data_IF_131770266958
#
_entry.id   IF_131770266958
#
_cell.length_a   1.000
_cell.length_b   1.000
_cell.length_c   1.000
_cell.angle_alpha   90.00
_cell.angle_beta   90.00
_cell.angle_gamma   90.00
#
_symmetry.space_group_name_H-M   'P 1'
#
loop_
_entity.id
_entity.type
_entity.pdbx_description
1 polymer ?
#
# COMPACT_ATOMS: atom_id res chain seq x y z
N UNK A 1 -58.32 24.50 44.42
CA UNK A 1 -57.88 23.63 43.09
C UNK A 1 -56.75 23.31 43.33
N UNK A 2 -55.99 21.98 43.31
CA UNK A 2 -55.24 21.42 44.06
C UNK A 2 -54.13 21.04 42.63
N UNK A 3 -53.05 21.16 42.71
CA UNK A 3 -52.09 20.13 42.70
C UNK A 3 -50.72 20.86 41.42
N UNK A 4 -49.53 20.55 42.02
CA UNK A 4 -48.21 20.96 40.98
C UNK A 4 -48.06 19.79 40.36
N UNK A 5 -47.34 20.27 38.79
CA UNK A 5 -46.93 19.28 38.38
C UNK A 5 -44.88 19.13 38.36
N UNK A 6 -44.18 18.54 39.82
CA UNK A 6 -42.69 18.36 39.31
C UNK A 6 -42.50 17.89 37.74
N UNK A 7 -41.46 18.47 37.65
CA UNK A 7 -40.48 17.35 36.97
C UNK A 7 -39.37 17.76 36.86
N UNK A 8 -38.34 17.13 37.47
CA UNK A 8 -36.98 17.03 37.98
C UNK A 8 -36.33 16.97 36.70
N UNK A 9 -35.01 18.52 36.69
CA UNK A 9 -34.07 19.08 35.85
C UNK A 9 -32.96 17.90 36.80
N UNK A 10 -33.00 16.65 36.48
CA UNK A 10 -31.46 16.24 36.02
C UNK A 10 -30.60 16.61 35.28
N UNK A 11 -29.24 17.47 36.26
CA UNK A 11 -28.05 17.84 35.53
C UNK A 11 -27.39 17.06 35.42
N UNK A 12 -26.68 16.33 34.07
CA UNK A 12 -25.89 15.26 33.55
C UNK A 12 -24.36 16.13 33.99
N UNK A 13 -24.44 15.71 34.82
CA UNK A 13 -22.21 15.67 35.40
C UNK A 13 -21.92 15.04 34.08
N UNK A 14 -21.41 15.47 33.53
CA UNK A 14 -20.47 14.92 32.16
C UNK A 14 -18.99 14.97 33.10
N UNK A 15 -18.41 13.65 33.49
CA UNK A 15 -16.71 13.45 34.29
C UNK A 15 -16.27 13.45 33.16
N UNK A 16 -15.48 14.72 33.15
CA UNK A 16 -13.85 14.98 32.24
C UNK A 16 -13.41 14.22 32.77
N UNK A 17 -12.84 12.84 32.80
CA UNK A 17 -11.86 11.99 32.81
C UNK A 17 -11.13 12.58 31.64
N UNK A 18 -10.18 13.46 31.50
CA UNK A 18 -9.01 13.89 30.43
C UNK A 18 -8.04 12.94 31.11
N UNK A 19 -8.28 11.72 30.90
CA UNK A 19 -7.18 10.65 30.84
C UNK A 19 -5.64 11.98 30.53
N UNK A 20 -4.51 12.03 31.10
CA UNK A 20 -3.38 12.43 30.39
C UNK A 20 -2.85 11.59 29.64
N UNK A 21 -3.01 10.58 28.78
CA UNK A 21 -2.46 9.77 27.48
C UNK A 21 -1.10 10.72 27.43
N UNK A 22 -0.22 10.37 27.96
CA UNK A 22 1.22 10.08 27.49
C UNK A 22 1.31 10.25 25.99
N UNK A 23 1.18 11.66 25.37
CA UNK A 23 1.37 11.62 23.83
C UNK A 23 1.96 10.15 23.28
N UNK A 24 2.09 9.68 22.43
CA UNK A 24 2.79 8.72 21.79
C UNK A 24 3.07 8.64 20.41
N UNK A 25 4.15 8.38 19.60
CA UNK A 25 4.25 8.08 18.19
C UNK A 25 4.90 6.84 17.89
N UNK A 26 4.61 6.14 16.40
CA UNK A 26 5.34 5.25 16.06
C UNK A 26 6.42 5.38 15.00
N UNK A 27 7.54 4.99 15.73
CA UNK A 27 8.87 5.13 14.80
C UNK A 27 9.34 3.80 13.99
N UNK A 28 9.73 3.94 12.60
CA UNK A 28 9.58 2.76 11.84
C UNK A 28 11.02 2.81 12.04
N UNK A 29 11.77 1.31 11.57
CA UNK A 29 13.33 1.04 10.81
C UNK A 29 12.95 -0.43 9.99
N UNK A 30 13.56 -0.39 8.93
CA UNK A 30 13.87 -1.52 8.50
C UNK A 30 14.78 -3.02 8.82
N UNK A 31 14.29 -3.90 8.87
CA UNK A 31 15.46 -4.69 9.12
C UNK A 31 16.17 -5.37 8.16
N UNK A 32 17.76 -4.68 7.75
CA UNK A 32 18.23 -4.98 6.97
C UNK A 32 19.23 -6.89 6.60
N UNK A 33 19.31 -7.10 5.28
CA UNK A 33 19.85 -7.86 4.90
C UNK A 33 19.01 -9.28 5.12
N UNK A 34 17.78 -8.63 4.79
CA UNK A 34 16.98 -10.24 4.84
C UNK A 34 16.59 -10.05 3.29
N UNK A 35 16.13 -9.08 2.68
CA UNK A 35 15.68 -9.22 0.91
C UNK A 35 16.92 -8.42 0.34
N UNK A 36 17.24 -8.92 -1.42
CA UNK A 36 18.24 -8.45 -2.05
C UNK A 36 17.51 -6.59 -2.19
N UNK A 37 16.44 -6.39 -2.08
CA UNK A 37 15.75 -5.16 -2.21
C UNK A 37 16.29 -3.79 -1.90
N UNK A 38 16.21 -4.40 0.09
CA UNK A 38 17.60 -3.51 0.91
C UNK A 38 19.18 -3.25 -0.25
N UNK A 39 19.87 -3.70 -0.49
CA UNK A 39 20.90 -3.84 -0.96
C UNK A 39 21.12 -3.02 -1.94
N UNK A 40 22.41 -1.76 -1.90
CA UNK A 40 22.53 -1.10 -3.02
C UNK A 40 22.76 -1.02 -4.33
N UNK A 41 23.40 -2.85 -4.43
CA UNK A 41 23.81 -3.59 -5.37
C UNK A 41 22.82 -3.98 -6.49
N UNK A 42 21.08 -4.30 -5.82
CA UNK A 42 20.61 -4.73 -6.53
C UNK A 42 19.58 -3.92 -7.63
N UNK A 43 19.88 -4.46 -8.85
CA UNK A 43 19.56 -3.11 -9.83
C UNK A 43 17.71 -3.53 -9.97
N UNK A 44 17.24 -2.66 -9.71
CA UNK A 44 15.46 -2.55 -9.08
C UNK A 44 14.81 -2.83 -10.68
N UNK A 45 15.66 -2.15 -11.81
CA UNK A 45 14.91 -2.35 -13.51
C UNK A 45 15.04 -3.87 -13.48
N UNK A 46 15.50 -4.34 -13.40
CA UNK A 46 16.13 -5.88 -14.34
C UNK A 46 15.59 -7.52 -12.83
N UNK A 47 14.95 -6.57 -11.68
CA UNK A 47 15.03 -7.46 -10.81
C UNK A 47 13.78 -8.43 -11.22
N UNK A 48 14.08 -9.50 -10.79
CA UNK A 48 12.85 -10.47 -10.86
C UNK A 48 12.13 -11.08 -9.68
N UNK A 49 10.93 -10.99 -8.95
CA UNK A 49 10.99 -11.42 -7.73
C UNK A 49 10.76 -12.65 -7.41
N UNK A 50 9.70 -13.11 -8.76
CA UNK A 50 9.41 -14.65 -8.73
C UNK A 50 10.61 -15.29 -8.89
N UNK A 51 11.21 -14.98 -9.71
CA UNK A 51 12.59 -16.15 -9.98
C UNK A 51 13.24 -15.98 -8.32
N UNK A 52 13.61 -15.31 -7.90
CA UNK A 52 14.46 -14.74 -6.85
C UNK A 52 14.10 -15.12 -5.30
N UNK A 53 12.71 -15.90 -5.02
CA UNK A 53 12.05 -15.70 -3.99
C UNK A 53 11.77 -14.56 -2.78
N UNK A 54 11.17 -14.15 -4.21
CA UNK A 54 10.96 -12.22 -3.75
C UNK A 54 12.25 -10.95 -3.16
N UNK A 55 13.55 -12.27 -3.45
CA UNK A 55 14.98 -11.53 -2.80
C UNK A 55 15.40 -12.59 -1.55
N UNK A 56 14.89 -13.27 -1.49
CA UNK A 56 14.83 -13.74 0.27
C UNK A 56 16.06 -14.35 0.27
N UNK A 57 16.95 -13.78 1.47
CA UNK A 57 18.88 -14.06 1.16
C UNK A 57 19.14 -15.10 1.61
N UNK A 58 19.48 -16.30 1.06
CA UNK A 58 19.97 -17.73 1.91
C UNK A 58 21.17 -17.42 2.65
N UNK A 59 20.76 -17.31 4.18
CA UNK A 59 21.61 -16.97 5.38
C UNK A 59 21.28 -17.37 6.71
N UNK A 60 22.13 -16.94 7.71
CA UNK A 60 21.88 -17.52 9.01
C UNK A 60 21.39 -16.61 9.85
N UNK A 61 20.19 -17.00 10.29
CA UNK A 61 19.70 -16.34 11.58
C UNK A 61 19.89 -16.33 13.40
N UNK A 62 19.86 -15.31 13.99
CA UNK A 62 20.56 -15.81 15.23
C UNK A 62 19.76 -16.52 15.95
N UNK A 63 18.40 -16.64 15.78
CA UNK A 63 17.35 -17.50 15.74
C UNK A 63 17.64 -18.93 15.65
N UNK A 64 18.49 -19.43 14.57
CA UNK A 64 18.94 -20.92 13.54
C UNK A 64 18.96 -21.64 14.96
N UNK A 65 19.18 -21.57 16.04
CA UNK A 65 19.85 -22.83 17.00
C UNK A 65 18.66 -23.77 17.68
N UNK A 66 17.51 -22.61 17.56
CA UNK A 66 16.18 -23.08 18.63
C UNK A 66 15.34 -23.26 17.38
N UNK A 67 15.66 -23.22 15.88
CA UNK A 67 14.66 -23.50 15.21
C UNK A 67 14.12 -24.97 14.96
N UNK A 68 13.06 -26.02 14.95
CA UNK A 68 12.77 -26.84 14.53
C UNK A 68 13.07 -27.49 13.74
N UNK A 69 13.47 -28.59 13.72
CA UNK A 69 13.48 -28.86 12.60
C UNK A 69 14.99 -28.61 11.34
N UNK A 70 15.60 -27.52 11.85
CA UNK A 70 16.63 -26.15 10.93
C UNK A 70 16.85 -27.49 9.90
N UNK A 71 17.76 -28.57 9.89
CA UNK A 71 18.41 -29.25 8.79
C UNK A 71 17.25 -29.45 7.71
N UNK A 72 15.80 -29.59 8.37
CA UNK A 72 15.07 -29.52 6.96
C UNK A 72 14.30 -28.59 6.50
N UNK A 73 14.24 -27.42 7.42
CA UNK A 73 13.71 -26.02 7.04
C UNK A 73 13.99 -25.56 6.14
N UNK A 74 12.97 -25.00 5.53
CA UNK A 74 13.68 -23.98 4.24
C UNK A 74 13.54 -22.55 4.67
N UNK A 75 14.58 -21.49 3.77
CA UNK A 75 14.83 -20.31 4.28
C UNK A 75 13.71 -19.54 4.80
N UNK A 76 12.33 -19.59 4.51
CA UNK A 76 11.11 -18.67 4.42
C UNK A 76 10.77 -19.03 6.28
N UNK A 77 10.76 -20.85 6.54
CA UNK A 77 10.48 -20.99 7.76
C UNK A 77 11.57 -20.95 8.93
N UNK A 78 12.95 -20.44 8.29
CA UNK A 78 13.87 -19.69 9.38
C UNK A 78 13.48 -18.58 9.57
N UNK A 79 13.23 -18.06 8.20
CA UNK A 79 12.65 -16.31 8.28
C UNK A 79 11.17 -16.19 9.15
N UNK A 80 10.72 -17.31 9.45
CA UNK A 80 9.16 -17.11 10.07
C UNK A 80 9.52 -17.62 11.56
N UNK A 81 10.36 -18.11 11.98
CA UNK A 81 11.17 -18.36 13.07
C UNK A 81 11.78 -17.29 13.73
N UNK A 82 12.01 -16.74 13.07
CA UNK A 82 13.69 -15.68 13.16
C UNK A 82 12.53 -14.60 13.48
N UNK A 83 11.36 -14.09 13.00
CA UNK A 83 10.83 -12.69 13.10
C UNK A 83 9.71 -13.07 14.92
N UNK A 84 9.62 -14.59 15.08
CA UNK A 84 8.77 -14.64 16.18
C UNK A 84 9.34 -15.14 16.81
N UNK A 85 10.69 -15.19 17.07
CA UNK A 85 11.60 -14.93 18.51
C UNK A 85 12.21 -13.62 18.63
N UNK A 86 12.25 -12.99 17.20
CA UNK A 86 12.42 -11.04 17.62
C UNK A 86 10.81 -10.98 18.12
N UNK A 87 9.74 -10.71 17.66
CA UNK A 87 8.76 -10.62 18.61
C UNK A 87 8.46 -10.92 20.23
N UNK A 88 8.97 -12.40 20.10
CA UNK A 88 8.63 -12.55 21.97
C UNK A 88 9.78 -11.75 22.50
N UNK A 89 10.94 -11.61 22.21
CA UNK A 89 12.40 -10.99 22.94
C UNK A 89 12.18 -9.54 22.68
N UNK A 90 11.07 -8.71 22.02
CA UNK A 90 11.13 -7.49 21.63
C UNK A 90 10.33 -7.03 23.34
N UNK A 91 10.92 -5.43 23.43
CA UNK A 91 10.00 -5.08 24.82
C UNK A 91 8.71 -4.45 23.85
N UNK A 92 8.08 -4.50 25.23
CA UNK A 92 6.22 -3.86 24.77
C UNK A 92 6.15 -3.01 23.89
N UNK A 93 6.90 -2.05 23.42
CA UNK A 93 6.88 -1.00 22.94
C UNK A 93 7.39 -0.98 21.57
N UNK A 94 8.15 -2.34 21.11
CA UNK A 94 8.46 -2.65 20.05
C UNK A 94 8.37 -3.92 19.51
N UNK A 95 7.77 -3.93 18.07
CA UNK A 95 6.87 -4.59 16.96
C UNK A 95 7.59 -4.96 15.84
N UNK A 96 7.94 -6.29 15.48
CA UNK A 96 8.27 -6.75 13.81
C UNK A 96 7.16 -7.07 13.04
N UNK A 97 7.13 -6.77 11.87
CA UNK A 97 6.05 -7.44 10.81
C UNK A 97 6.31 -7.36 9.32
N UNK A 98 6.27 -8.17 8.47
CA UNK A 98 6.46 -8.17 7.22
C UNK A 98 5.57 -8.00 6.77
N UNK A 99 6.05 -6.97 5.95
CA UNK A 99 4.97 -6.60 5.02
C UNK A 99 5.01 -6.64 3.35
N UNK A 100 4.43 -7.26 2.36
CA UNK A 100 4.30 -8.14 1.27
C UNK A 100 3.64 -6.80 0.85
N UNK A 101 4.61 -5.54 -0.42
CA UNK A 101 3.81 -4.67 -0.93
C UNK A 101 3.69 -4.76 -2.39
N UNK A 102 2.32 -4.98 -2.91
CA UNK A 102 2.32 -5.43 -4.44
C UNK A 102 2.01 -4.65 -5.10
N UNK A 103 2.49 -3.81 -6.00
CA UNK A 103 2.03 -2.87 -7.45
C UNK A 103 1.38 -3.74 -8.09
N UNK A 104 0.05 -3.13 -8.45
CA UNK A 104 -0.81 -3.64 -9.63
C UNK A 104 -0.33 -4.01 -10.70
N UNK A 105 -1.03 -5.19 -11.36
CA UNK A 105 -0.59 -5.40 -12.97
C UNK A 105 -0.96 -4.13 -13.33
N UNK A 106 -0.54 -4.22 -14.89
CA UNK A 106 -1.04 -3.40 -15.99
C UNK A 106 -2.22 -3.07 -16.19
N UNK A 107 -2.67 -1.57 -16.17
CA UNK A 107 -3.69 -0.83 -16.38
C UNK A 107 -3.61 -0.04 -17.94
N UNK A 108 -4.75 -0.11 -17.91
CA UNK A 108 -5.13 0.98 -19.39
C UNK A 108 -4.48 2.34 -19.03
N UNK A 109 -4.33 3.17 -18.28
CA UNK A 109 -3.30 3.80 -18.12
C UNK A 109 -1.77 4.28 -18.40
N UNK A 110 -1.69 2.74 -17.75
CA UNK A 110 0.10 2.37 -17.86
C UNK A 110 0.19 2.17 -19.80
N UNK A 111 -0.79 1.02 -20.01
CA UNK A 111 -0.46 0.89 -21.63
C UNK A 111 -0.78 2.09 -22.67
N UNK A 112 -1.84 3.02 -21.77
CA UNK A 112 -2.04 4.70 -22.46
C UNK A 112 -0.61 5.25 -22.62
N UNK A 113 -0.12 5.64 -21.35
CA UNK A 113 0.99 6.16 -20.97
C UNK A 113 2.28 5.70 -21.83
N UNK A 114 2.40 4.32 -22.10
CA UNK A 114 3.31 3.65 -23.13
C UNK A 114 3.04 4.42 -24.66
N UNK A 115 1.95 3.92 -25.10
CA UNK A 115 1.01 4.31 -26.00
C UNK A 115 1.79 5.78 -26.57
N UNK A 116 1.20 6.64 -25.86
CA UNK A 116 1.27 8.34 -26.44
C UNK A 116 3.09 8.71 -25.92
N UNK A 117 3.60 8.15 -24.88
CA UNK A 117 4.31 8.61 -24.77
C UNK A 117 4.63 9.90 -22.95
N UNK A 118 5.39 9.57 -22.17
CA UNK A 118 5.45 9.95 -20.80
C UNK A 118 4.77 11.65 -20.89
N UNK A 119 5.36 12.29 -21.95
CA UNK A 119 5.11 13.86 -22.30
C UNK A 119 3.95 14.30 -22.71
N UNK A 120 3.32 13.48 -23.37
CA UNK A 120 1.83 13.60 -24.34
C UNK A 120 0.57 12.80 -23.55
N UNK A 121 0.91 11.82 -22.39
CA UNK A 121 0.68 11.41 -21.31
C UNK A 121 0.53 12.57 -20.39
N UNK A 122 1.15 12.95 -19.62
CA UNK A 122 1.36 13.88 -18.25
C UNK A 122 0.77 15.08 -18.40
N UNK A 123 0.53 16.21 -20.04
CA UNK A 123 0.34 16.96 -19.85
C UNK A 123 -0.78 17.40 -21.07
N UNK A 124 -1.77 16.02 -21.39
CA UNK A 124 -2.68 16.17 -22.18
C UNK A 124 -3.67 14.92 -21.91
N UNK A 125 -3.28 13.60 -21.81
CA UNK A 125 -4.01 12.25 -22.12
C UNK A 125 -4.46 12.34 -20.89
N UNK A 126 -4.17 11.84 -19.67
CA UNK A 126 -3.99 11.87 -18.70
C UNK A 126 -5.27 12.54 -17.51
N UNK A 127 -5.77 13.63 -18.24
CA UNK A 127 -6.62 14.69 -18.19
C UNK A 127 -7.93 14.16 -18.28
N UNK A 128 -7.94 13.47 -19.52
CA UNK A 128 -8.98 12.67 -19.72
C UNK A 128 -9.68 11.98 -19.27
N UNK A 129 -10.74 10.78 -19.48
CA UNK A 129 -11.13 9.87 -18.82
C UNK A 129 -10.50 8.59 -19.59
N UNK A 130 -10.27 9.07 -21.34
CA UNK A 130 -10.29 8.03 -22.13
C UNK A 130 -9.86 8.74 -23.36
N UNK A 131 -9.71 7.91 -24.70
CA UNK A 131 -9.99 8.70 -26.02
C UNK A 131 -11.22 7.52 -27.18
N UNK A 132 -12.18 7.25 -25.92
CA UNK A 132 -13.51 7.01 -26.73
C UNK A 132 -13.66 5.57 -27.10
N UNK A 133 -12.36 4.88 -27.16
CA UNK A 133 -11.53 3.31 -27.31
C UNK A 133 -11.43 2.72 -25.88
N UNK A 134 -10.59 3.62 -25.20
CA UNK A 134 -10.36 3.20 -23.75
C UNK A 134 -10.72 4.34 -23.01
N UNK A 135 -11.01 3.81 -21.59
CA UNK A 135 -11.15 3.88 -20.44
C UNK A 135 -9.81 4.22 -19.63
N UNK A 136 -9.02 5.46 -19.06
CA UNK A 136 -8.34 4.90 -18.22
C UNK A 136 -8.52 5.76 -16.88
N UNK A 137 -9.55 6.45 -16.53
CA UNK A 137 -10.00 7.18 -15.46
C UNK A 137 -10.37 5.57 -14.84
N UNK A 138 -9.94 6.19 -13.44
CA UNK A 138 -10.12 4.66 -12.51
C UNK A 138 -10.03 3.42 -12.82
N UNK A 139 -8.63 3.30 -13.90
CA UNK A 139 -8.31 2.47 -14.63
C UNK A 139 -8.39 1.03 -14.43
N UNK A 140 -9.19 -0.18 -15.20
CA UNK A 140 -9.01 -1.29 -15.09
C UNK A 140 -8.04 -2.17 -15.50
N UNK A 141 -7.79 -2.88 -14.97
CA UNK A 141 -6.88 -4.03 -15.66
C UNK A 141 -6.39 -4.16 -17.01
N UNK A 142 -5.67 -4.13 -18.30
CA UNK A 142 -5.64 -4.81 -19.52
C UNK A 142 -5.52 -6.45 -18.92
N UNK A 143 -5.38 -7.11 -20.23
CA UNK A 143 -5.27 -8.51 -20.48
C UNK A 143 -3.83 -8.64 -19.61
N UNK A 144 -3.05 -7.95 -19.74
CA UNK A 144 -1.29 -7.70 -19.76
C UNK A 144 -1.35 -8.17 -18.00
N UNK A 145 -2.13 -6.84 -17.54
CA UNK A 145 -2.31 -7.12 -16.16
C UNK A 145 -2.92 -8.40 -15.63
N UNK A 146 -3.92 -8.92 -15.99
CA UNK A 146 -4.64 -9.97 -15.12
C UNK A 146 -3.90 -11.32 -15.58
N UNK A 147 -2.57 -11.51 -16.69
CA UNK A 147 -1.97 -12.44 -16.79
C UNK A 147 -0.82 -12.17 -15.45
N UNK A 148 -0.08 -10.83 -15.46
CA UNK A 148 0.70 -10.40 -14.37
C UNK A 148 0.17 -10.79 -12.80
N UNK A 149 -0.87 -10.56 -12.48
CA UNK A 149 -1.70 -10.84 -11.24
C UNK A 149 -1.76 -12.47 -11.00
N UNK A 150 -2.12 -13.10 -12.41
CA UNK A 150 -2.66 -14.81 -12.02
C UNK A 150 -0.99 -15.12 -11.94
N UNK A 151 0.00 -14.91 -12.77
CA UNK A 151 1.51 -15.14 -12.32
C UNK A 151 2.20 -15.02 -10.67
N UNK A 152 1.37 -14.03 -10.05
CA UNK A 152 1.85 -14.12 -8.55
C UNK A 152 1.06 -14.66 -7.80
N UNK A 153 -0.39 -14.92 -8.38
CA UNK A 153 -1.21 -16.20 -7.78
C UNK A 153 -0.33 -17.32 -7.81
N UNK A 154 0.20 -17.90 -9.04
CA UNK A 154 1.03 -19.18 -9.32
C UNK A 154 2.09 -18.81 -8.43
N UNK A 155 2.52 -17.84 -7.90
CA UNK A 155 3.93 -18.01 -7.42
C UNK A 155 4.29 -18.10 -5.89
N UNK A 156 2.66 -17.69 -5.66
CA UNK A 156 2.05 -17.72 -3.88
C UNK A 156 1.85 -19.38 -3.48
N UNK A 157 1.45 -19.88 -4.51
CA UNK A 157 0.87 -21.39 -4.65
C UNK A 157 2.40 -22.50 -4.50
N UNK A 158 3.43 -21.68 -4.82
CA UNK A 158 4.60 -22.35 -4.78
C UNK A 158 4.66 -22.07 -3.45
N UNK A 159 5.16 -20.80 -3.27
CA UNK A 159 5.54 -20.40 -1.77
C UNK A 159 5.01 -21.15 -0.75
N UNK A 160 3.43 -21.39 -0.74
CA UNK A 160 2.94 -21.91 0.60
C UNK A 160 3.15 -23.88 0.19
N UNK A 161 3.26 -23.88 -1.12
CA UNK A 161 2.95 -25.46 -1.34
C UNK A 161 4.72 -25.92 -1.01
N UNK A 162 5.80 -25.55 -1.53
CA UNK A 162 7.10 -25.82 -1.54
C UNK A 162 8.07 -25.20 -0.57
N UNK A 163 7.75 -23.98 -0.94
CA UNK A 163 9.00 -22.96 -0.38
C UNK A 163 8.28 -22.72 1.87
N UNK A 164 7.32 -23.60 2.05
CA UNK A 164 6.55 -23.49 3.10
C UNK A 164 6.76 -21.63 3.94
N UNK A 165 6.19 -20.91 3.07
CA UNK A 165 5.83 -19.29 3.57
C UNK A 165 4.91 -19.47 4.36
N UNK A 166 4.82 -18.27 5.60
CA UNK A 166 3.94 -18.21 6.30
C UNK A 166 3.27 -16.87 5.38
N UNK A 167 1.84 -17.44 5.02
CA UNK A 167 1.11 -16.34 3.75
C UNK A 167 1.07 -15.09 4.56
N UNK A 168 0.10 -13.90 4.45
CA UNK A 168 -0.06 -12.91 4.93
C UNK A 168 -1.35 -12.97 6.02
N UNK A 169 -1.72 -12.61 7.29
CA UNK A 169 -2.51 -13.09 7.88
C UNK A 169 -3.83 -11.56 7.68
N UNK A 170 -3.36 -10.60 7.33
CA UNK A 170 -4.15 -9.67 6.72
C UNK A 170 -3.64 -9.13 5.80
N UNK A 171 -4.91 -8.36 4.70
CA UNK A 171 -4.67 -7.83 3.54
C UNK A 171 -5.41 -6.83 3.50
N UNK A 172 -4.09 -5.82 2.76
CA UNK A 172 -4.84 -4.08 2.42
C UNK A 172 -4.71 -4.02 0.93
N UNK A 173 -5.53 -2.85 0.69
CA UNK A 173 -5.64 -2.50 -0.63
C UNK A 173 -6.14 -0.94 -0.95
N UNK A 174 -5.13 -0.51 -1.75
CA UNK A 174 -5.69 0.60 -2.64
C UNK A 174 -7.07 0.73 -3.29
N UNK A 175 -8.20 1.71 -2.96
CA UNK A 175 -9.27 2.08 -3.34
C UNK A 175 -9.22 1.89 -4.76
N UNK A 176 -8.91 2.75 -5.51
CA UNK A 176 -8.80 2.31 -7.03
C UNK A 176 -8.68 1.03 -7.85
N UNK A 177 -9.71 1.20 -8.86
CA UNK A 177 -9.67 -0.33 -9.46
C UNK A 177 -8.78 -1.38 -9.82
N UNK A 178 -8.21 -0.94 -10.62
CA UNK A 178 -6.74 -1.65 -10.68
C UNK A 178 -5.78 -2.80 -9.82
N UNK A 179 -6.07 -1.95 -8.44
CA UNK A 179 -5.37 -2.61 -7.06
C UNK A 179 -6.38 -3.59 -6.72
N UNK A 180 -7.92 -3.07 -6.52
CA UNK A 180 -8.83 -4.66 -6.41
C UNK A 180 -8.62 -5.71 -6.82
N UNK A 181 -8.69 -5.51 -7.96
CA UNK A 181 -8.44 -6.61 -9.05
C UNK A 181 -7.15 -7.72 -8.90
N UNK A 182 -5.85 -6.86 -8.74
CA UNK A 182 -4.53 -7.24 -8.83
C UNK A 182 -4.99 -8.22 -7.65
N UNK A 183 -5.01 -7.37 -6.41
CA UNK A 183 -5.45 -8.36 -5.07
C UNK A 183 -6.81 -9.32 -5.28
N UNK A 184 -7.52 -9.34 -5.77
CA UNK A 184 -8.29 -10.35 -5.81
C UNK A 184 -7.94 -11.47 -6.97
N UNK A 185 -6.94 -11.29 -7.90
CA UNK A 185 -6.89 -12.02 -9.05
C UNK A 185 -5.60 -12.56 -7.82
N UNK A 186 -4.70 -12.30 -7.36
CA UNK A 186 -3.55 -12.58 -6.92
C UNK A 186 -3.53 -13.38 -5.40
N UNK A 187 -5.01 -13.22 -4.67
CA UNK A 187 -4.89 -14.02 -3.55
C UNK A 187 -6.39 -15.08 -3.72
N UNK A 188 -6.98 -15.27 -4.56
CA UNK A 188 -8.29 -15.77 -4.49
C UNK A 188 -7.68 -17.55 -5.23
N UNK A 189 -8.47 -18.47 -4.59
CA UNK A 189 -8.01 -19.87 -4.76
C UNK A 189 -7.00 -20.39 -3.49
N UNK A 190 -6.26 -19.67 -2.94
CA UNK A 190 -4.79 -20.18 -2.51
C UNK A 190 -6.00 -21.10 -0.95
N UNK A 191 -4.43 -22.06 -1.14
CA UNK A 191 -5.29 -22.36 0.91
C UNK A 191 -4.55 -22.20 1.67
N UNK A 192 -5.17 -20.64 2.01
CA UNK A 192 -4.91 -19.79 2.99
C UNK A 192 -5.48 -20.64 4.53
N UNK A 193 -4.44 -20.42 5.80
CA UNK A 193 -5.25 -20.68 6.89
C UNK A 193 -6.54 -20.23 6.89
N UNK A 194 -7.55 -21.14 7.90
CA UNK A 194 -9.29 -20.86 8.26
C UNK A 194 -9.12 -19.35 8.86
N UNK A 195 -8.43 -19.43 9.55
CA UNK A 195 -8.08 -18.23 10.59
C UNK A 195 -7.88 -17.13 10.01
N UNK A 196 -7.05 -16.47 8.70
CA UNK A 196 -7.16 -16.18 8.40
C UNK A 196 -7.30 -15.68 6.51
N UNK A 197 -8.42 -16.14 6.64
CA UNK A 197 -9.33 -15.65 4.91
C UNK A 197 -8.58 -14.44 4.62
N UNK A 198 -8.57 -14.70 3.16
CA UNK A 198 -8.48 -13.32 2.30
C UNK A 198 -9.94 -12.66 2.33
N UNK A 199 -9.90 -11.39 3.51
CA UNK A 199 -10.69 -10.65 3.02
C UNK A 199 -10.12 -9.28 3.36
N UNK A 200 -9.91 -8.87 1.90
CA UNK A 200 -9.18 -6.92 2.00
C UNK A 200 -10.13 -6.44 3.03
N UNK A 201 -9.05 -5.58 3.78
CA UNK A 201 -9.49 -4.19 3.78
C UNK A 201 -9.01 -3.08 3.07
N UNK A 202 -9.94 -2.34 2.08
CA UNK A 202 -9.96 -0.83 1.39
C UNK A 202 -9.18 -0.02 2.38
N UNK A 203 -8.13 0.90 2.06
CA UNK A 203 -7.54 2.01 2.83
C UNK A 203 -7.31 3.25 1.57
N UNK A 204 -7.98 3.98 2.40
CA UNK A 204 -8.01 5.25 1.35
C UNK A 204 -6.44 5.43 0.81
N UNK A 205 -5.81 5.70 2.14
CA UNK A 205 -4.22 6.39 1.68
C UNK A 205 -3.37 5.16 1.00
N UNK A 206 -4.01 3.89 0.76
CA UNK A 206 -2.85 3.16 -0.02
C UNK A 206 -3.10 4.03 -1.55
N UNK A 207 -3.73 4.81 -1.81
CA UNK A 207 -4.07 5.18 -3.36
C UNK A 207 -2.72 5.43 -4.24
N UNK A 208 -2.72 5.65 -5.39
CA UNK A 208 -1.60 6.18 -5.87
C UNK A 208 -1.43 7.94 -5.86
N UNK A 209 -0.12 8.66 -5.75
CA UNK A 209 0.03 9.89 -6.27
C UNK A 209 -1.11 10.59 -6.46
N UNK A 210 -1.87 11.44 -6.20
CA UNK A 210 -2.86 11.98 -6.37
C UNK A 210 -2.47 13.43 -7.36
N UNK A 211 -2.79 13.45 -8.77
CA UNK A 211 -2.34 14.35 -9.34
C UNK A 211 -3.32 14.74 -10.43
N UNK A 212 -3.48 15.31 -11.18
CA UNK A 212 -4.03 15.44 -12.44
C UNK A 212 -5.18 14.95 -13.14
N UNK A 213 -4.36 13.94 -13.07
CA UNK A 213 -4.76 12.41 -14.05
C UNK A 213 -5.88 11.83 -13.50
N UNK A 214 -6.74 11.83 -14.62
CA UNK A 214 -8.06 10.97 -14.18
C UNK A 214 -8.24 9.68 -13.47
N UNK A 215 -7.05 9.35 -13.58
CA UNK A 215 -6.62 7.63 -13.50
C UNK A 215 -6.14 7.59 -12.04
N UNK A 216 -6.34 8.75 -11.15
CA UNK A 216 -5.93 8.67 -9.59
C UNK A 216 -7.16 8.86 -8.90
N UNK A 217 -8.03 9.65 -9.71
CA UNK A 217 -9.61 9.83 -9.07
C UNK A 217 -10.04 7.79 -9.20
N UNK A 218 -10.50 8.02 -8.12
CA UNK A 218 -11.18 6.53 -8.08
C UNK A 218 -12.77 6.45 -8.24
N UNK A 219 -13.25 5.50 -8.59
CA UNK A 219 -14.94 4.87 -8.25
C UNK A 219 -15.19 5.44 -6.98
N UNK A 220 -17.07 5.60 -6.98
CA UNK A 220 -17.46 6.17 -6.00
C UNK A 220 -17.55 4.35 -5.06
N UNK A 221 -17.64 4.40 -3.62
CA UNK A 221 -18.12 3.92 -2.90
C UNK A 221 -18.99 2.65 -2.86
N UNK A 222 -19.84 2.99 -3.53
CA UNK A 222 -21.46 1.99 -4.16
C UNK A 222 -20.99 1.23 -5.66
N UNK A 223 -20.27 1.68 -5.92
CA UNK A 223 -19.83 1.17 -7.09
C UNK A 223 -18.30 -0.15 -7.09
N UNK A 224 -17.43 0.39 -6.14
CA UNK A 224 -16.19 -0.65 -5.63
C UNK A 224 -17.12 -1.57 -5.03
N UNK A 225 -18.40 -1.24 -3.80
CA UNK A 225 -18.94 -2.21 -3.40
C UNK A 225 -19.33 -3.51 -4.24
N UNK A 226 -19.94 -2.97 -5.21
CA UNK A 226 -21.24 -3.90 -6.06
C UNK A 226 -19.90 -4.95 -6.79
N UNK A 227 -18.78 -4.38 -6.90
CA UNK A 227 -17.76 -5.02 -7.82
C UNK A 227 -17.28 -5.82 -7.18
N UNK A 228 -16.34 -5.61 -5.88
CA UNK A 228 -15.92 -6.39 -4.75
C UNK A 228 -16.53 -6.41 -3.34
N UNK A 229 -17.76 -7.39 -3.40
CA UNK A 229 -18.61 -7.39 -2.34
C UNK A 229 -18.08 -8.04 -0.92
N UNK A 230 -16.98 -8.76 -1.18
CA UNK A 230 -16.30 -9.39 -0.31
C UNK A 230 -15.12 -8.06 0.42
N UNK A 231 -14.82 -7.62 0.01
CA UNK A 231 -14.16 -6.37 0.71
C UNK A 231 -14.23 -5.57 1.18
N UNK A 232 -13.63 -4.94 2.44
CA UNK A 232 -14.27 -4.41 3.75
C UNK A 232 -13.53 -2.69 3.40
N UNK A 233 -14.40 -1.36 3.74
CA UNK A 233 -14.16 -0.53 3.30
C UNK A 233 -13.51 0.07 4.94
N UNK A 234 -12.97 0.81 5.08
CA UNK A 234 -12.40 1.32 6.48
C UNK A 234 -13.68 2.19 7.11
N UNK A 235 -13.51 2.34 8.63
CA UNK A 235 -14.22 3.17 9.50
C UNK A 235 -14.08 4.53 8.72
N UNK A 236 -15.51 4.99 8.02
CA UNK A 236 -15.89 6.55 7.57
C UNK A 236 -15.44 6.74 6.27
N UNK A 237 -14.88 5.77 5.32
CA UNK A 237 -14.66 6.02 4.08
C UNK A 237 -15.71 6.30 3.08
N UNK A 238 -15.32 7.51 2.08
CA UNK A 238 -16.49 8.44 1.85
C UNK A 238 -16.72 7.78 0.92
N UNK A 239 -18.27 8.27 0.32
CA UNK A 239 -18.94 7.71 -0.89
C UNK A 239 -18.12 8.19 -2.25
N UNK A 240 -18.01 9.54 -2.67
CA UNK A 240 -17.58 9.74 -3.81
C UNK A 240 -15.96 9.88 -3.07
N UNK A 241 -15.09 10.09 -3.83
CA UNK A 241 -13.69 10.85 -3.72
C UNK A 241 -13.47 12.25 -3.15
N UNK A 242 -13.05 12.43 -1.72
CA UNK A 242 -12.83 13.80 -1.80
C UNK A 242 -11.35 14.27 -1.99
N UNK A 243 -10.99 13.69 -2.33
CA UNK A 243 -8.93 14.12 -2.96
C UNK A 243 -8.60 14.38 -4.23
N UNK A 244 -8.71 13.58 -4.98
CA UNK A 244 -8.92 13.90 -6.48
C UNK A 244 -9.61 15.25 -6.94
N UNK A 245 -8.72 16.23 -7.42
CA UNK A 245 -9.36 17.74 -8.05
C UNK A 245 -8.87 17.94 -9.19
N UNK A 246 -9.42 18.36 -10.33
CA UNK A 246 -9.35 18.48 -11.54
C UNK A 246 -7.62 19.60 -11.64
N UNK A 247 -7.09 19.37 -12.25
CA UNK A 247 -5.79 20.25 -12.13
C UNK A 247 -5.18 20.53 -11.59
N UNK A 248 -5.03 19.57 -10.54
CA UNK A 248 -4.19 20.11 -9.16
C UNK A 248 -3.43 18.58 -8.66
N UNK A 249 -2.04 18.62 -8.03
CA UNK A 249 -1.24 17.50 -7.52
C UNK A 249 -0.77 17.63 -6.28
N UNK A 250 -1.35 16.96 -5.57
CA UNK A 250 -0.38 16.39 -4.42
C UNK A 250 1.12 16.69 -4.10
N UNK A 251 1.54 17.68 -3.26
CA UNK A 251 2.95 17.54 -3.00
C UNK A 251 3.46 16.12 -2.17
N UNK A 252 4.48 15.44 -2.46
CA UNK A 252 5.79 14.87 -2.57
C UNK A 252 5.22 14.54 -0.87
N UNK A 253 5.50 15.76 -0.11
CA UNK A 253 5.01 15.55 1.71
C UNK A 253 4.26 15.23 1.82
N UNK A 254 2.95 15.68 1.08
CA UNK A 254 1.46 15.27 1.58
C UNK A 254 1.23 13.81 1.36
N UNK A 255 1.83 12.75 0.28
CA UNK A 255 1.98 11.76 0.31
C UNK A 255 2.59 11.18 1.03
N UNK A 256 3.91 11.07 1.67
CA UNK A 256 4.99 11.10 2.66
C UNK A 256 4.09 11.02 3.85
N UNK A 257 3.30 11.76 4.27
CA UNK A 257 2.11 12.44 5.34
C UNK A 257 1.47 10.95 5.71
N UNK A 258 0.41 11.04 3.98
CA UNK A 258 -0.73 10.22 4.49
C UNK A 258 -0.12 8.63 4.49
N UNK A 259 1.15 8.06 3.89
CA UNK A 259 1.43 7.42 3.83
C UNK A 259 2.18 6.81 5.42
N UNK A 260 2.88 7.92 6.02
CA UNK A 260 2.55 7.65 7.26
C UNK A 260 1.68 7.30 8.30
N UNK A 261 0.17 8.15 8.01
CA UNK A 261 -0.88 8.08 8.78
C UNK A 261 -1.19 6.41 8.34
N UNK A 262 -1.41 5.43 7.11
CA UNK A 262 -1.81 4.61 7.21
C UNK A 262 -0.99 3.40 7.88
N UNK A 263 0.42 3.69 8.07
CA UNK A 263 1.17 2.95 8.62
C UNK A 263 1.12 2.61 9.99
N UNK A 264 0.74 3.87 10.49
CA UNK A 264 0.40 3.87 11.84
C UNK A 264 -1.08 3.60 12.00
N UNK A 265 -1.86 3.72 11.05
CA UNK A 265 -3.04 3.13 11.51
C UNK A 265 -3.18 1.41 11.24
N UNK A 266 -2.53 1.24 10.42
CA UNK A 266 -2.47 -0.59 10.19
C UNK A 266 -1.73 -1.46 11.91
N UNK A 267 -0.32 -0.67 11.57
CA UNK A 267 0.36 -0.81 12.70
C UNK A 267 0.04 -0.94 14.38
N UNK A 268 -1.41 0.17 14.68
CA UNK A 268 -1.85 0.56 15.70
C UNK A 268 -3.12 -0.42 15.78
N UNK A 269 -3.94 -0.95 14.76
CA UNK A 269 -4.96 -1.72 15.25
C UNK A 269 -4.84 -2.78 13.93
N UNK A 270 -3.64 -3.62 13.83
CA UNK A 270 -3.67 -4.99 13.06
C UNK A 270 -2.50 -5.40 13.85
N UNK A 271 -2.86 -6.53 14.88
CA UNK A 271 -1.83 -7.27 15.44
C UNK A 271 -0.85 -8.34 14.34
N UNK A 272 -1.06 -8.61 13.20
CA UNK A 272 -0.59 -9.25 12.10
C UNK A 272 0.92 -9.37 12.18
N UNK A 273 1.52 -9.94 12.10
CA UNK A 273 2.65 -10.03 11.68
C UNK A 273 3.53 -9.87 10.20
N UNK A 274 2.33 -10.92 9.57
CA UNK A 274 2.81 -10.86 7.84
C UNK A 274 1.37 -10.00 7.24
N UNK A 275 1.89 -9.49 6.53
CA UNK A 275 0.95 -8.52 5.66
C UNK A 275 0.88 -7.84 4.53
N UNK A 276 -0.47 -8.07 3.56
CA UNK A 276 -0.01 -7.76 2.56
C UNK A 276 -0.87 -6.28 2.12
N UNK A 277 0.14 -6.13 1.14
CA UNK A 277 -0.70 -4.50 0.53
C UNK A 277 -0.60 -4.47 -0.69
N UNK A 278 -1.89 -4.27 -1.93
CA UNK A 278 -2.17 -4.18 -2.85
C UNK A 278 -2.07 -2.47 -2.95
N UNK A 279 -1.01 -1.95 -3.74
CA UNK A 279 -1.11 -0.37 -3.88
C UNK A 279 -0.49 -0.24 -5.34
N UNK A 280 0.37 1.23 -5.54
CA UNK A 280 0.89 1.56 -6.84
C UNK A 280 2.83 1.96 -6.36
N UNK A 281 3.23 2.02 -7.99
CA UNK A 281 4.54 2.60 -7.66
C UNK A 281 4.98 3.87 -7.00
N UNK A 282 4.11 5.04 -6.91
CA UNK A 282 4.38 6.23 -6.14
C UNK A 282 4.22 6.01 -4.92
N UNK A 283 3.14 5.65 -4.27
CA UNK A 283 2.91 4.96 -3.00
C UNK A 283 3.35 3.69 -2.13
N UNK A 284 3.90 3.38 -3.06
CA UNK A 284 5.38 2.21 -2.25
C UNK A 284 6.04 2.72 -2.41
N UNK A 285 6.69 3.77 -3.21
CA UNK A 285 7.83 4.65 -3.03
C UNK A 285 7.89 5.46 -1.70
N UNK A 286 6.63 5.53 -1.52
CA UNK A 286 5.93 6.58 -0.39
C UNK A 286 6.19 5.69 1.08
N UNK A 287 5.44 4.92 0.93
CA UNK A 287 5.67 3.92 2.25
C UNK A 287 6.97 3.48 2.35
N UNK A 288 8.13 3.43 1.01
CA UNK A 288 9.55 3.33 1.34
C UNK A 288 10.35 3.94 1.85
N UNK A 289 10.23 5.32 1.95
CA UNK A 289 10.39 6.40 2.30
C UNK A 289 10.33 6.19 3.09
N UNK A 290 9.12 6.36 4.42
CA UNK A 290 8.81 6.44 5.47
C UNK A 290 9.05 5.75 6.20
N UNK A 291 9.69 4.03 5.82
CA UNK A 291 10.07 3.15 6.48
C UNK A 291 11.50 2.98 6.64
N UNK A 292 12.00 4.19 5.47
CA UNK A 292 13.74 4.38 5.38
C UNK A 292 14.29 3.17 5.38
N UNK A 293 13.46 2.76 4.32
CA UNK A 293 14.11 2.07 2.92
C UNK A 293 14.62 2.36 2.01
N UNK A 294 15.39 2.29 1.12
CA UNK A 294 16.32 2.73 0.13
C UNK A 294 14.92 2.86 -1.18
N UNK A 295 15.36 3.63 -2.20
CA UNK A 295 14.49 4.17 -3.40
C UNK A 295 14.30 2.66 -3.93
N UNK A 296 13.65 1.72 -4.40
CA UNK A 296 13.40 0.48 -5.26
C UNK A 296 11.91 0.67 -5.73
N UNK A 297 12.00 0.90 -7.34
CA UNK A 297 10.99 0.76 -8.01
C UNK A 297 10.28 -0.13 -8.67
N UNK A 298 9.20 -0.70 -8.23
CA UNK A 298 8.23 -1.72 -8.61
C UNK A 298 8.08 -2.07 -10.40
N UNK A 299 8.21 -2.87 -11.20
CA UNK A 299 7.78 -2.81 -12.25
C UNK A 299 6.04 -3.47 -12.10
N UNK A 300 4.75 -2.94 -13.17
CA UNK A 300 3.76 -3.54 -12.82
C UNK A 300 3.60 -5.06 -13.04
N UNK A 301 2.97 -5.69 -11.63
CA UNK A 301 2.63 -6.75 -10.97
C UNK A 301 3.96 -7.23 -10.55
N UNK A 302 4.60 -6.40 -9.75
CA UNK A 302 6.03 -6.46 -8.82
C UNK A 302 5.37 -6.25 -7.28
N UNK A 303 6.21 -7.55 -6.59
CA UNK A 303 6.05 -6.91 -4.97
C UNK A 303 7.56 -7.20 -4.33
N UNK A 304 7.56 -6.16 -3.22
CA UNK A 304 8.23 -6.38 -2.49
C UNK A 304 8.32 -6.34 -0.86
N UNK A 305 8.79 -7.82 -0.43
CA UNK A 305 8.76 -8.11 1.22
C UNK A 305 9.75 -7.08 1.77
N UNK A 306 8.97 -6.62 3.10
CA UNK A 306 10.05 -5.33 4.19
C UNK A 306 9.78 -5.96 5.15
N UNK A 307 10.48 -6.36 5.73
CA UNK A 307 10.73 -6.37 7.61
C UNK A 307 10.69 -5.09 8.50
N UNK A 308 9.42 -4.49 9.00
CA UNK A 308 9.75 -3.51 9.65
C UNK A 308 9.83 -4.27 10.81
N UNK A 309 10.40 -2.70 11.50
CA UNK A 309 10.29 -2.48 13.10
C UNK A 309 9.48 -1.64 13.54
N UNK A 310 8.39 -1.62 13.74
CA UNK A 310 8.27 -0.26 14.39
C UNK A 310 8.29 -0.44 16.07
N UNK A 311 8.69 1.04 16.54
CA UNK A 311 9.25 1.53 17.98
C UNK A 311 7.69 2.46 18.40
N UNK A 312 7.17 2.28 19.52
CA UNK A 312 6.00 3.29 20.08
C UNK A 312 7.29 4.09 21.31
N UNK A 313 7.66 5.19 20.80
CA UNK A 313 8.23 6.52 21.74
C UNK A 313 7.38 7.27 22.02
N UNK A 314 7.78 7.71 23.42
CA UNK A 314 6.87 8.15 24.27
C UNK A 314 7.24 10.57 23.59
N UNK A 315 6.18 10.92 24.10
CA UNK A 315 6.28 12.38 23.69
C UNK A 315 5.85 12.79 22.30
N UNK A 316 5.67 13.92 21.60
CA UNK A 316 5.24 13.96 20.59
C UNK A 316 5.97 13.55 19.56
N UNK A 317 4.87 13.47 17.97
CA UNK A 317 6.17 12.99 17.35
C UNK A 317 6.59 14.09 16.11
N UNK A 318 7.40 13.76 15.22
CA UNK A 318 7.61 14.86 14.37
C UNK A 318 6.51 15.67 14.14
N UNK A 319 6.34 16.49 13.80
CA UNK A 319 5.08 17.15 12.96
C UNK A 319 5.25 17.35 11.87
N UNK A 320 4.06 16.45 11.64
CA UNK A 320 3.67 16.34 10.08
C UNK A 320 2.40 17.72 9.46
N UNK A 321 3.24 18.22 8.24
CA UNK A 321 2.90 19.07 7.70
C UNK A 321 2.39 18.67 6.58
N UNK A 322 1.44 19.29 6.21
CA UNK A 322 0.08 19.46 4.62
C UNK A 322 0.53 20.97 4.08
N UNK A 323 0.68 20.65 2.52
CA UNK A 323 0.92 21.63 1.61
C UNK A 323 -0.28 21.69 1.07
N UNK A 324 -0.50 23.20 0.36
CA UNK A 324 -1.90 22.81 -0.38
C UNK A 324 -1.56 22.19 -1.85
N UNK A 325 -2.66 21.79 -2.42
CA UNK A 325 -2.41 21.09 -3.57
C UNK A 325 -1.90 22.20 -4.72
N UNK A 326 -0.43 21.57 -5.15
CA UNK A 326 -0.11 22.88 -6.61
C UNK A 326 -0.84 22.79 -7.88
N UNK A 327 -1.39 23.65 -8.85
CA UNK A 327 -1.34 23.56 -10.03
C UNK A 327 -0.72 22.67 -10.91
N UNK A 328 -1.18 21.91 -11.30
CA UNK A 328 -0.58 20.89 -12.43
C UNK A 328 -0.49 21.96 -13.75
N UNK A 329 0.62 21.58 -14.50
CA UNK A 329 1.11 22.62 -15.95
C UNK A 329 0.05 21.42 -16.75
N UNK A 330 -0.36 22.18 -17.90
CA UNK A 330 -1.31 21.36 -18.88
C UNK A 330 -1.27 21.68 -20.09
N UNK A 331 -1.07 21.28 -21.16
CA UNK A 331 -0.95 21.21 -22.75
C UNK A 331 -2.68 21.35 -23.31
N UNK A 332 -3.00 22.65 -24.07
CA UNK A 332 -4.31 22.58 -24.84
C UNK A 332 -4.26 21.29 -25.93
N UNK A 333 -2.92 21.08 -26.07
CA UNK A 333 -2.85 19.93 -27.18
C UNK A 333 -1.80 18.69 -26.45
N UNK A 334 -1.61 17.60 -27.39
CA UNK A 334 -0.51 16.69 -27.21
C UNK A 334 0.42 16.56 -27.79
N UNK A 335 1.82 17.40 -27.17
CA UNK A 335 3.18 17.43 -27.78
C UNK A 335 3.53 16.29 -28.68
N UNK A 336 3.81 16.42 -29.76
CA UNK A 336 4.74 15.47 -30.59
C UNK A 336 5.67 14.67 -29.91
N UNK A 337 6.71 15.65 -28.85
CA UNK A 337 7.85 14.92 -28.08
C UNK A 337 7.29 13.92 -27.61
N UNK A 338 8.57 12.70 -27.72
CA UNK A 338 8.58 11.38 -26.86
C UNK A 338 9.98 11.13 -25.64
N UNK A 339 10.19 12.11 -25.93
CA UNK A 339 11.45 12.16 -24.99
C UNK A 339 11.15 13.00 -23.59
N UNK A 340 11.97 11.97 -22.46
CA UNK A 340 11.28 12.68 -21.26
C UNK A 340 11.87 13.90 -21.14
N UNK A 341 12.75 14.86 -21.69
CA UNK A 341 13.21 16.05 -21.45
C UNK A 341 11.95 17.01 -21.30
N UNK A 342 10.69 16.48 -21.36
CA UNK A 342 9.77 17.39 -21.49
C UNK A 342 8.47 16.95 -20.75
N UNK A 343 8.62 16.34 -19.56
CA UNK A 343 7.68 15.56 -18.40
C UNK A 343 7.18 16.43 -17.65
N UNK A 344 7.55 18.22 -17.46
CA UNK A 344 6.96 18.84 -16.79
C UNK A 344 5.93 19.44 -17.86
N UNK A 345 5.82 19.23 -18.58
CA UNK A 345 4.92 20.31 -20.12
C UNK A 345 5.37 21.16 -20.34
N UNK A 346 6.48 21.76 -20.18
CA UNK A 346 7.30 23.04 -20.85
C UNK A 346 7.42 22.90 -22.61
N UNK A 347 7.19 22.26 -23.15
CA UNK A 347 7.03 21.93 -24.15
C UNK A 347 5.75 22.16 -24.84
N UNK A 348 4.71 22.39 -24.48
CA UNK A 348 3.43 22.90 -24.93
C UNK A 348 3.07 23.43 -26.02
N UNK A 349 2.85 23.51 -27.39
CA UNK A 349 2.61 24.52 -27.75
C UNK A 349 1.48 25.47 -27.87
#
# INVERSE_FOLDING_TARGET
MVAPTLLYGLLAAASTANAYAHSAYLKYTVVTGIFQQDDNATDASKFNFTASNFGLIERSYPSDSSCPDRKQSTQWQRLAHYISTLNKQAPRNERYALFFMGRHGEGYHNAAESFFGTPAWNCYWSELDGNGTVTWADAHLTETGVVQANRVNTFWKHLIADEKITPPETYYTSPLYRCLDTAKLTFSGLKLPRKNPFVPTIKEYLREGISAHTCDRRSNKTYIHKNFPSFKFEKGFPEEDPYWTELFAEPRANQDARSKAVLDDIFSNDDSTYVSITSHSGEIGSLLRVLGHRVFSLSTGSAIPVLIKATTVKGDGPTTTTLPYDAQATCTAPPTIRDSSCNDCSCCL
#
